data_IF_445810733208
#
_entry.id   IF_445810733208
#
_cell.length_a   1.000
_cell.length_b   1.000
_cell.length_c   1.000
_cell.angle_alpha   90.00
_cell.angle_beta   90.00
_cell.angle_gamma   90.00
#
_symmetry.space_group_name_H-M   'P 1'
#
loop_
_entity.id
_entity.type
_entity.pdbx_description
1 polymer ?
#
# COMPACT_ATOMS: atom_id res chain seq x y z
N UNK A 1 17.79 17.18 -1.16
CA UNK A 1 17.67 16.98 -2.35
C UNK A 1 17.01 14.84 -2.33
N UNK A 2 16.93 14.64 -3.58
CA UNK A 2 16.27 13.25 -3.81
C UNK A 2 17.30 12.52 -3.35
N UNK A 3 16.51 10.87 -2.67
CA UNK A 3 17.73 10.24 -2.08
C UNK A 3 18.54 9.65 -3.22
N UNK A 4 17.85 9.23 -4.52
CA UNK A 4 18.60 8.86 -5.50
C UNK A 4 19.97 9.44 -5.62
N UNK A 5 19.42 10.68 -5.66
CA UNK A 5 20.87 11.76 -6.19
C UNK A 5 21.77 11.68 -5.55
N UNK A 6 21.89 11.54 -4.29
CA UNK A 6 22.74 11.27 -2.62
C UNK A 6 23.61 9.86 -3.24
N UNK A 7 22.45 8.85 -3.11
CA UNK A 7 23.24 7.69 -4.24
C UNK A 7 24.27 7.97 -4.78
N UNK A 8 23.61 8.31 -5.95
CA UNK A 8 24.39 8.41 -7.56
C UNK A 8 25.56 9.26 -6.99
N UNK A 9 25.59 10.65 -6.27
CA UNK A 9 26.79 11.11 -6.21
C UNK A 9 28.47 10.39 -5.30
N UNK A 10 27.22 9.85 -4.06
CA UNK A 10 27.85 8.66 -3.20
C UNK A 10 28.73 7.43 -4.10
N UNK A 11 27.66 6.90 -5.27
CA UNK A 11 29.22 6.06 -5.95
C UNK A 11 29.61 6.63 -7.11
N UNK A 12 29.68 7.53 -7.29
CA UNK A 12 30.38 8.69 -7.81
C UNK A 12 31.81 8.96 -7.12
N UNK A 13 31.65 9.28 -5.88
CA UNK A 13 32.66 9.77 -5.16
C UNK A 13 33.17 8.18 -4.93
N UNK A 14 32.68 6.98 -4.76
CA UNK A 14 33.26 6.23 -4.48
C UNK A 14 34.61 5.85 -5.80
N UNK A 15 33.66 5.81 -7.19
CA UNK A 15 34.57 5.74 -7.96
C UNK A 15 35.83 6.08 -8.06
N UNK A 16 36.04 8.19 -7.62
CA UNK A 16 36.85 9.03 -7.68
C UNK A 16 37.70 8.22 -6.63
N UNK A 17 37.68 7.75 -5.80
CA UNK A 17 38.89 7.01 -4.33
C UNK A 17 39.17 5.73 -5.21
N UNK A 18 38.71 4.96 -5.93
CA UNK A 18 39.12 3.45 -6.70
C UNK A 18 40.31 4.17 -8.02
N UNK A 19 39.73 5.39 -8.29
CA UNK A 19 40.44 6.14 -9.37
C UNK A 19 42.34 6.50 -8.71
N UNK A 20 41.66 6.97 -7.42
CA UNK A 20 42.92 8.08 -6.64
C UNK A 20 43.64 6.83 -6.16
N UNK A 21 43.33 5.66 -5.67
CA UNK A 21 43.99 4.67 -5.54
C UNK A 21 44.96 4.53 -6.74
N UNK A 22 44.45 3.49 -7.60
CA UNK A 22 45.11 3.49 -8.83
C UNK A 22 46.37 4.13 -9.07
N UNK A 23 45.97 5.99 -9.34
CA UNK A 23 46.60 7.00 -10.00
C UNK A 23 48.23 7.10 -8.64
N UNK A 24 48.11 6.46 -7.66
CA UNK A 24 48.94 6.09 -6.73
C UNK A 24 50.11 5.46 -6.83
N UNK A 25 49.75 4.14 -7.99
CA UNK A 25 51.05 3.09 -8.81
C UNK A 25 50.57 3.27 -10.05
N UNK A 26 49.97 4.18 -10.89
CA UNK A 26 50.17 4.71 -12.11
C UNK A 26 51.51 4.99 -13.00
N UNK A 27 51.79 4.53 -14.01
CA UNK A 27 53.01 4.57 -14.37
C UNK A 27 52.17 6.26 -15.15
N UNK A 28 53.21 7.13 -16.01
CA UNK A 28 53.02 7.95 -16.66
C UNK A 28 52.39 8.14 -17.95
N UNK A 29 51.11 7.96 -18.13
CA UNK A 29 50.74 7.75 -19.96
C UNK A 29 49.58 8.33 -20.15
N UNK A 30 48.67 7.69 -21.16
CA UNK A 30 47.60 8.74 -21.66
C UNK A 30 46.03 7.49 -20.58
N UNK A 31 46.61 6.56 -20.22
CA UNK A 31 45.55 6.06 -19.25
C UNK A 31 45.35 7.25 -17.90
N UNK A 32 46.61 7.49 -17.48
CA UNK A 32 46.85 8.02 -16.18
C UNK A 32 46.05 9.93 -16.81
N UNK A 33 46.03 9.98 -18.12
CA UNK A 33 45.35 11.44 -18.14
C UNK A 33 44.23 11.39 -18.27
N UNK A 34 43.85 10.19 -18.90
CA UNK A 34 42.30 10.16 -19.38
C UNK A 34 41.50 9.67 -17.77
N UNK A 35 42.00 9.21 -17.00
CA UNK A 35 41.44 9.08 -15.28
C UNK A 35 41.76 10.17 -14.44
N UNK A 36 42.78 11.76 -14.90
CA UNK A 36 42.91 12.43 -14.50
C UNK A 36 41.27 13.74 -15.36
N UNK A 37 41.74 13.46 -16.07
CA UNK A 37 40.27 13.99 -16.92
C UNK A 37 38.88 13.52 -16.79
N UNK A 38 38.59 12.61 -16.20
CA UNK A 38 37.87 11.69 -16.09
C UNK A 38 37.17 12.20 -14.09
N UNK A 39 37.69 12.67 -13.83
CA UNK A 39 37.74 12.53 -11.98
C UNK A 39 37.23 13.96 -12.26
N UNK A 40 38.31 14.74 -12.47
CA UNK A 40 37.55 16.51 -13.08
C UNK A 40 36.07 16.68 -13.69
N UNK A 41 35.70 15.44 -14.28
CA UNK A 41 34.28 15.67 -15.35
C UNK A 41 33.50 15.12 -13.95
N UNK A 42 33.90 14.46 -13.21
CA UNK A 42 33.31 13.83 -12.64
C UNK A 42 32.82 14.77 -11.47
N UNK A 43 33.80 15.03 -10.51
CA UNK A 43 33.93 16.06 -9.69
C UNK A 43 32.76 17.36 -10.04
N UNK A 44 32.82 17.59 -11.73
CA UNK A 44 31.85 18.74 -11.77
C UNK A 44 30.55 18.66 -11.35
N UNK A 45 30.59 17.04 -12.25
CA UNK A 45 29.01 16.76 -11.98
C UNK A 45 28.24 16.72 -10.41
N UNK A 46 29.04 16.12 -9.53
CA UNK A 46 28.63 15.79 -7.86
C UNK A 46 28.68 17.37 -7.77
N UNK A 47 29.50 18.60 -7.42
CA UNK A 47 28.95 19.86 -7.42
C UNK A 47 27.59 20.19 -7.76
N UNK A 48 28.00 20.64 -9.62
CA UNK A 48 26.34 20.65 -10.12
C UNK A 48 24.91 20.11 -9.11
N UNK A 49 24.92 18.48 -8.65
CA UNK A 49 24.09 18.70 -7.77
C UNK A 49 24.07 19.47 -6.90
N UNK A 50 25.40 19.13 -5.75
CA UNK A 50 25.10 19.99 -4.63
C UNK A 50 24.83 21.23 -4.65
N UNK A 51 25.13 22.02 -5.70
CA UNK A 51 24.62 23.67 -6.04
C UNK A 51 23.26 23.85 -6.40
N UNK A 52 23.08 22.49 -6.53
CA UNK A 52 21.50 23.06 -7.24
C UNK A 52 20.32 23.01 -5.90
N UNK A 53 20.80 22.27 -5.11
CA UNK A 53 20.50 21.76 -3.64
C UNK A 53 21.04 22.85 -2.39
N UNK A 54 22.15 24.08 -2.66
CA UNK A 54 22.86 24.03 -1.56
C UNK A 54 21.88 25.67 -1.04
N UNK A 55 20.31 25.37 -1.37
CA UNK A 55 19.61 26.58 -0.75
C UNK A 55 19.66 26.10 1.41
N UNK A 56 20.38 25.35 1.53
CA UNK A 56 20.41 24.45 3.05
C UNK A 56 21.81 24.62 3.62
N UNK A 57 22.04 25.64 4.58
CA UNK A 57 23.27 26.15 4.84
C UNK A 57 24.48 24.87 5.42
N UNK A 58 23.97 23.42 5.46
CA UNK A 58 24.35 22.07 5.34
C UNK A 58 25.01 21.75 4.48
N UNK A 59 24.81 22.15 3.47
CA UNK A 59 25.33 22.13 1.70
C UNK A 59 27.14 22.18 1.27
N UNK A 60 26.95 23.56 2.34
CA UNK A 60 28.66 24.25 2.08
C UNK A 60 29.77 23.24 2.66
N UNK A 61 29.48 22.65 3.56
CA UNK A 61 30.64 21.94 4.10
C UNK A 61 30.74 20.87 2.95
N UNK A 62 29.85 19.80 2.49
CA UNK A 62 30.14 19.00 1.10
C UNK A 62 30.98 19.75 -0.06
N UNK A 63 30.39 21.14 -0.80
CA UNK A 63 31.15 21.94 -1.22
C UNK A 63 32.78 22.18 -1.37
N UNK A 64 33.02 22.51 0.29
CA UNK A 64 34.27 22.92 0.76
C UNK A 64 34.82 21.51 0.69
N UNK A 65 34.38 20.14 0.96
CA UNK A 65 35.21 19.04 1.01
C UNK A 65 35.83 18.98 -0.60
N UNK A 66 34.67 19.18 -1.59
CA UNK A 66 34.64 18.44 -2.69
C UNK A 66 35.82 19.38 -3.27
N UNK A 67 35.65 20.73 -3.25
CA UNK A 67 36.54 21.67 -3.62
C UNK A 67 38.01 21.35 -2.98
N UNK A 68 38.91 20.99 -1.78
CA UNK A 68 39.80 20.29 -1.59
C UNK A 68 40.41 19.29 -1.79
N UNK A 69 38.98 17.92 -2.47
CA UNK A 69 39.25 17.35 -3.10
C UNK A 69 39.82 17.49 -4.64
N UNK A 70 39.39 18.17 -4.95
CA UNK A 70 39.82 19.10 -6.66
C UNK A 70 41.15 19.62 -5.99
N UNK A 71 41.53 20.78 -5.43
CA UNK A 71 42.89 20.79 -5.10
C UNK A 71 44.04 19.18 -4.90
N UNK A 72 43.82 18.48 -4.50
CA UNK A 72 44.47 17.27 -3.89
C UNK A 72 44.26 16.53 -5.74
N UNK A 73 43.52 16.55 -6.61
CA UNK A 73 43.03 15.50 -7.44
C UNK A 73 44.80 16.17 -8.44
N UNK A 74 45.29 14.92 -8.40
CA UNK A 74 46.55 15.03 -9.58
C UNK A 74 48.04 15.41 -8.99
N UNK A 75 48.07 16.05 -7.69
CA UNK A 75 49.34 16.15 -7.03
C UNK A 75 50.12 16.25 -6.58
N UNK A 76 49.84 14.58 -6.82
CA UNK A 76 51.28 13.49 -5.90
C UNK A 76 50.84 12.95 -4.35
N UNK A 77 49.99 13.83 -3.71
CA UNK A 77 49.78 13.80 -2.10
C UNK A 77 48.38 12.67 -1.97
N UNK A 78 49.30 11.77 -2.63
CA UNK A 78 47.78 10.25 -2.66
C UNK A 78 47.17 10.25 -1.26
N UNK A 79 47.70 9.91 -0.11
CA UNK A 79 47.05 9.35 0.95
C UNK A 79 46.34 10.62 1.38
N UNK A 80 46.65 11.95 1.24
CA UNK A 80 45.45 13.45 1.84
C UNK A 80 44.33 12.77 1.01
N UNK A 81 44.49 12.86 -0.28
CA UNK A 81 43.26 12.40 -1.06
C UNK A 81 42.59 11.59 -0.69
N UNK A 82 42.70 10.15 -0.52
CA UNK A 82 42.27 9.02 -0.62
C UNK A 82 41.54 9.36 1.06
N UNK A 83 42.38 9.78 2.11
CA UNK A 83 41.40 10.36 3.15
C UNK A 83 40.50 11.56 3.25
N UNK A 84 40.80 12.20 2.21
CA UNK A 84 39.77 13.08 2.08
C UNK A 84 38.02 12.87 1.27
N UNK A 85 38.34 11.86 0.55
CA UNK A 85 37.54 11.14 -0.32
C UNK A 85 36.91 10.55 0.70
N UNK A 86 37.65 9.86 1.68
CA UNK A 86 37.20 8.91 2.34
C UNK A 86 36.26 9.41 3.55
N UNK A 87 36.73 10.52 4.22
CA UNK A 87 35.47 11.27 4.83
C UNK A 87 34.81 12.11 4.31
N UNK A 88 34.74 12.28 2.52
CA UNK A 88 33.54 12.74 2.12
C UNK A 88 32.88 11.93 1.94
N UNK A 89 33.22 10.80 1.82
CA UNK A 89 32.00 9.56 0.95
C UNK A 89 31.07 9.38 2.59
N UNK A 90 31.93 9.60 3.75
CA UNK A 90 31.52 8.96 5.18
C UNK A 90 29.87 9.96 5.67
N UNK A 91 30.96 11.37 5.21
CA UNK A 91 29.60 12.27 5.87
C UNK A 91 28.71 13.20 5.34
N UNK A 92 28.93 12.95 4.00
CA UNK A 92 27.77 13.28 2.59
C UNK A 92 26.14 12.94 3.27
N UNK A 93 26.21 12.16 3.73
CA UNK A 93 24.89 11.60 4.18
C UNK A 93 24.17 12.34 5.58
N UNK A 94 24.95 12.58 5.97
CA UNK A 94 25.22 13.13 7.29
C UNK A 94 24.85 14.75 7.37
N UNK A 95 25.47 15.46 5.97
CA UNK A 95 25.63 16.98 5.82
C UNK A 95 24.47 17.24 5.24
N UNK A 96 23.81 16.65 3.98
CA UNK A 96 22.64 16.65 2.83
C UNK A 96 22.00 16.48 3.56
N UNK A 97 20.59 17.21 3.29
CA UNK A 97 19.29 16.72 3.45
C UNK A 97 18.54 16.21 2.64
N UNK A 98 18.09 15.08 2.48
CA UNK A 98 16.99 14.15 1.26
C UNK A 98 15.90 13.76 1.65
N UNK A 99 15.32 13.58 0.79
CA UNK A 99 13.86 13.25 0.84
C UNK A 99 13.96 11.85 -0.17
N UNK A 100 13.30 10.89 0.38
CA UNK A 100 12.97 9.53 0.19
C UNK A 100 11.19 9.86 -0.73
N UNK A 101 11.55 9.86 -2.20
CA UNK A 101 9.98 10.01 -2.76
C UNK A 101 9.29 8.81 -3.02
N UNK A 102 8.35 8.36 -2.56
CA UNK A 102 7.18 7.67 -2.08
C UNK A 102 5.98 7.83 -2.83
N UNK A 103 5.73 6.37 -3.76
CA UNK A 103 4.48 6.66 -4.48
C UNK A 103 3.31 5.91 -3.73
N UNK A 104 1.93 6.05 -4.01
CA UNK A 104 0.93 5.41 -3.26
C UNK A 104 0.24 4.79 -4.59
N UNK A 105 -0.31 4.18 -5.09
CA UNK A 105 -0.96 3.56 -5.87
C UNK A 105 -2.62 3.62 -5.41
N UNK A 106 -3.29 4.22 -5.27
CA UNK A 106 -4.25 3.91 -4.64
C UNK A 106 -5.76 4.11 -5.61
N UNK A 107 -6.28 2.71 -5.63
CA UNK A 107 -7.53 1.98 -6.07
C UNK A 107 -8.91 2.73 -6.17
N UNK A 108 -9.12 1.98 -4.87
CA UNK A 108 -10.77 1.94 -4.25
C UNK A 108 -10.59 2.67 -2.58
N UNK A 109 -11.56 3.31 -2.22
CA UNK A 109 -11.57 3.84 -0.74
C UNK A 109 -11.45 2.81 0.22
N UNK A 110 -12.50 1.52 -0.38
CA UNK A 110 -12.12 0.37 0.42
C UNK A 110 -10.65 -0.46 0.70
N UNK A 111 -9.82 0.04 0.55
CA UNK A 111 -8.66 -0.82 0.36
C UNK A 111 -7.52 0.49 0.57
N UNK A 112 -7.79 1.50 0.89
CA UNK A 112 -6.89 2.73 1.11
C UNK A 112 -6.20 2.80 2.68
N UNK A 113 -7.08 2.13 3.86
CA UNK A 113 -6.81 1.75 4.82
C UNK A 113 -5.59 0.23 4.81
N UNK A 114 -5.35 0.25 3.99
CA UNK A 114 -4.23 -0.68 3.63
C UNK A 114 -2.90 0.08 3.60
N UNK A 115 -2.97 1.01 3.49
CA UNK A 115 -2.05 1.79 2.99
C UNK A 115 -1.93 3.87 3.68
N UNK A 116 -2.84 3.54 4.48
CA UNK A 116 -3.30 4.62 4.86
C UNK A 116 -2.10 5.22 6.13
N UNK A 117 -1.98 4.40 6.83
CA UNK A 117 -1.26 4.55 8.26
C UNK A 117 0.39 4.81 8.02
N UNK A 118 0.92 4.47 6.88
CA UNK A 118 1.87 3.90 6.22
C UNK A 118 2.40 5.91 5.48
N UNK A 119 0.88 6.09 4.88
CA UNK A 119 1.29 7.33 4.47
C UNK A 119 1.00 8.41 5.24
N UNK A 120 -0.04 8.52 6.10
CA UNK A 120 0.60 9.44 7.06
C UNK A 120 1.78 9.72 7.48
N UNK A 121 2.28 8.07 8.33
CA UNK A 121 3.62 8.58 9.39
C UNK A 121 4.52 9.11 8.01
N UNK A 122 4.66 8.64 6.89
CA UNK A 122 5.45 9.17 5.78
C UNK A 122 5.41 11.21 5.20
N UNK A 123 4.01 11.24 5.62
CA UNK A 123 4.18 12.34 5.01
C UNK A 123 4.13 13.80 7.12
N UNK A 124 4.25 12.80 7.65
CA UNK A 124 4.54 13.31 9.05
C UNK A 124 6.29 13.89 9.29
N UNK A 125 6.83 13.46 8.23
CA UNK A 125 8.14 12.61 8.20
C UNK A 125 9.54 13.44 7.29
N UNK A 126 9.94 14.69 7.87
CA UNK A 126 10.82 15.51 6.50
C UNK A 126 11.60 14.56 5.81
N UNK A 127 11.75 13.25 5.69
CA UNK A 127 12.36 12.36 5.17
C UNK A 127 12.10 11.91 4.19
N UNK A 128 10.74 12.09 4.26
CA UNK A 128 10.01 11.60 2.94
C UNK A 128 9.39 12.53 2.11
N UNK A 129 8.90 11.87 0.72
CA UNK A 129 8.37 12.83 -0.31
C UNK A 129 7.24 12.26 -0.65
N UNK A 130 5.92 11.84 0.20
CA UNK A 130 4.76 10.82 -0.47
C UNK A 130 3.75 11.81 -1.30
N UNK A 131 3.98 10.88 -2.62
CA UNK A 131 2.70 11.08 -3.31
C UNK A 131 1.47 9.88 -3.56
N UNK A 132 0.19 10.31 -3.66
CA UNK A 132 -0.62 9.38 -3.65
C UNK A 132 -1.15 9.66 -5.36
N UNK A 133 -0.82 8.61 -6.20
CA UNK A 133 -1.66 8.02 -7.77
C UNK A 133 -2.96 7.82 -6.99
N UNK A 134 -4.20 8.40 -7.84
CA UNK A 134 -5.20 6.98 -7.64
C UNK A 134 -5.28 6.38 -9.32
N UNK A 135 -5.97 5.16 -9.10
CA UNK A 135 -5.26 4.36 -10.56
C UNK A 135 -6.79 3.74 -10.53
N UNK A 136 -7.07 3.91 -11.77
CA UNK A 136 -7.97 2.90 -11.90
C UNK A 136 -8.66 1.34 -11.86
N UNK A 137 -9.44 1.09 -11.50
CA UNK A 137 -9.88 -0.02 -11.55
C UNK A 137 -10.54 -1.07 -12.73
N UNK A 138 -10.20 -2.23 -13.28
CA UNK A 138 -10.78 -2.93 -14.02
C UNK A 138 -11.92 -3.90 -13.56
N UNK A 139 -13.01 -4.06 -13.56
CA UNK A 139 -13.99 -4.91 -13.80
C UNK A 139 -14.99 -5.78 -14.82
N UNK A 140 -15.33 -6.79 -14.66
CA UNK A 140 -15.55 -7.46 -16.11
C UNK A 140 -16.98 -7.33 -15.36
N UNK A 141 -17.80 -6.89 -16.67
CA UNK A 141 -19.43 -6.72 -16.87
C UNK A 141 -19.72 -7.23 -17.90
N UNK A 142 -21.14 -7.99 -17.96
CA UNK A 142 -21.71 -8.41 -18.92
C UNK A 142 -22.42 -7.46 -19.62
N UNK A 143 -22.00 -7.20 -21.19
CA UNK A 143 -22.62 -6.41 -21.79
C UNK A 143 -23.57 -7.46 -23.12
N UNK A 144 -24.59 -6.97 -23.28
CA UNK A 144 -25.33 -8.05 -24.61
C UNK A 144 -24.61 -9.38 -24.62
N UNK A 145 -25.18 -9.87 -23.24
CA UNK A 145 -24.33 -11.75 -23.35
C UNK A 145 -22.48 -11.55 -23.30
N UNK A 146 -22.12 -10.66 -23.37
CA UNK A 146 -20.61 -10.55 -23.65
C UNK A 146 -19.83 -10.74 -22.46
N UNK A 147 -19.03 -10.93 -22.04
CA UNK A 147 -17.88 -10.32 -20.89
C UNK A 147 -16.89 -9.16 -21.59
N UNK A 148 -17.17 -8.27 -20.79
CA UNK A 148 -16.45 -6.75 -21.17
C UNK A 148 -15.85 -6.37 -19.83
N UNK A 149 -14.45 -6.07 -20.35
CA UNK A 149 -13.84 -4.84 -19.01
C UNK A 149 -14.14 -3.87 -19.07
N UNK A 150 -14.92 -3.71 -17.78
CA UNK A 150 -15.30 -1.64 -17.43
C UNK A 150 -14.36 -1.20 -16.41
N UNK A 151 -13.68 -0.08 -16.85
CA UNK A 151 -12.69 0.63 -16.25
C UNK A 151 -13.56 1.54 -15.06
N UNK A 152 -13.23 1.51 -13.54
CA UNK A 152 -14.01 2.58 -13.19
C UNK A 152 -12.79 3.17 -12.19
N UNK A 153 -12.92 4.45 -12.28
CA UNK A 153 -12.18 5.65 -12.14
C UNK A 153 -12.86 6.56 -10.84
N UNK A 154 -12.77 6.50 -9.57
CA UNK A 154 -13.53 7.37 -8.85
C UNK A 154 -12.29 8.28 -8.05
N UNK A 155 -12.56 9.38 -7.61
CA UNK A 155 -11.57 10.27 -6.55
C UNK A 155 -12.31 9.84 -5.12
N UNK A 156 -12.10 8.98 -4.36
CA UNK A 156 -12.42 8.65 -3.24
C UNK A 156 -11.56 9.87 -2.12
N UNK A 157 -9.99 10.40 -2.20
CA UNK A 157 -9.24 11.00 -1.83
C UNK A 157 -9.72 12.47 -1.24
N UNK A 158 -9.97 12.83 -2.27
CA UNK A 158 -10.10 14.48 -2.06
C UNK A 158 -11.25 14.64 -1.01
N UNK A 159 -12.23 13.67 -0.82
CA UNK A 159 -13.64 14.13 0.39
C UNK A 159 -12.70 13.63 1.97
N UNK A 160 -11.87 12.56 1.70
CA UNK A 160 -10.71 12.66 2.76
C UNK A 160 -9.72 13.74 2.95
N UNK A 161 -9.75 14.37 2.38
CA UNK A 161 -8.33 15.51 2.54
C UNK A 161 -7.17 15.40 2.08
N UNK A 162 -7.17 14.60 1.30
CA UNK A 162 -5.83 13.76 0.66
C UNK A 162 -5.69 14.09 -0.68
N UNK A 163 -4.26 14.90 -0.42
CA UNK A 163 -3.95 15.45 -1.88
C UNK A 163 -3.58 13.95 -2.63
N UNK A 164 -4.16 14.27 -3.55
CA UNK A 164 -3.63 13.31 -4.93
C UNK A 164 -3.90 13.56 -6.52
N UNK A 165 -3.03 12.72 -7.31
CA UNK A 165 -3.07 12.55 -8.61
C UNK A 165 -3.93 11.62 -9.66
N UNK A 166 -4.12 12.05 -10.50
CA UNK A 166 -4.67 11.41 -11.32
C UNK A 166 -4.03 10.37 -11.93
N UNK A 167 -4.08 9.35 -12.41
CA UNK A 167 -3.52 7.96 -13.18
C UNK A 167 -2.96 8.96 -14.68
N UNK A 168 -3.73 9.36 -15.62
CA UNK A 168 -3.20 10.51 -16.45
C UNK A 168 -2.55 11.38 -16.32
N UNK A 169 -1.95 11.98 -15.01
CA UNK A 169 -1.13 12.99 -14.43
C UNK A 169 -0.04 12.66 -13.54
N UNK A 170 0.33 11.45 -13.74
CA UNK A 170 1.45 11.08 -13.47
C UNK A 170 2.04 10.38 -14.52
N UNK A 171 3.73 9.85 -14.36
CA UNK A 171 4.35 8.69 -14.61
C UNK A 171 5.32 8.44 -14.33
N UNK A 172 5.25 7.04 -13.92
CA UNK A 172 6.10 6.43 -13.28
C UNK A 172 7.94 6.93 -13.46
N UNK A 173 7.88 6.87 -15.03
CA UNK A 173 9.12 6.45 -15.33
C UNK A 173 10.04 7.58 -15.72
N UNK A 174 9.06 8.98 -15.54
CA UNK A 174 9.79 10.59 -15.60
C UNK A 174 10.17 10.55 -13.91
N UNK A 175 9.06 9.70 -12.79
CA UNK A 175 9.06 10.57 -11.75
C UNK A 175 10.43 9.58 -11.23
N UNK A 176 10.59 7.98 -11.41
CA UNK A 176 11.89 6.99 -10.61
C UNK A 176 11.38 7.62 -9.06
N UNK A 177 10.85 7.31 -8.60
CA UNK A 177 10.28 7.04 -7.45
C UNK A 177 11.26 6.07 -6.46
N UNK A 178 11.82 6.64 -5.11
CA UNK A 178 12.72 5.38 -4.61
C UNK A 178 11.80 4.54 -4.12
N UNK A 179 10.70 4.31 -3.96
CA UNK A 179 9.60 3.53 -3.45
C UNK A 179 7.94 3.63 -4.05
N UNK A 180 7.67 2.68 -4.29
CA UNK A 180 6.37 2.66 -4.58
C UNK A 180 5.64 1.66 -3.77
N UNK A 181 4.01 2.13 -3.78
CA UNK A 181 3.32 1.10 -2.67
C UNK A 181 2.01 0.35 -3.28
N UNK A 182 1.76 -0.23 -3.49
CA UNK A 182 0.48 -1.08 -3.96
C UNK A 182 -0.46 -1.82 -3.07
N UNK A 183 -1.42 -1.56 -2.97
CA UNK A 183 -2.35 -2.87 -2.00
C UNK A 183 -2.85 -3.83 -2.79
N UNK A 184 -3.15 -4.11 -4.13
CA UNK A 184 -4.05 -4.98 -4.98
C UNK A 184 -3.21 -5.95 -5.34
N UNK A 185 -2.91 -7.29 -5.25
CA UNK A 185 -2.12 -8.04 -5.83
C UNK A 185 -2.87 -8.62 -7.22
N UNK A 186 -3.94 -8.38 -7.45
CA UNK A 186 -4.95 -8.92 -8.67
C UNK A 186 -4.18 -8.22 -10.28
N UNK A 187 -3.29 -8.12 -11.30
CA UNK A 187 -3.32 -7.90 -12.47
C UNK A 187 -4.29 -7.80 -13.01
N UNK A 188 -5.46 -8.58 -12.87
CA UNK A 188 -6.70 -8.63 -13.68
C UNK A 188 -7.93 -7.46 -13.25
N UNK A 189 -7.53 -6.83 -12.21
CA UNK A 189 -8.13 -5.93 -11.73
C UNK A 189 -7.61 -4.55 -11.93
N UNK A 190 -5.91 -4.31 -12.70
CA UNK A 190 -5.20 -2.81 -12.80
C UNK A 190 -5.25 -2.75 -14.15
N UNK A 191 -4.69 -1.48 -14.97
CA UNK A 191 -3.94 -1.54 -15.73
C UNK A 191 -2.44 -1.65 -16.11
N UNK A 192 -2.01 -1.94 -17.34
CA UNK A 192 -1.09 -2.99 -17.51
C UNK A 192 0.24 -2.08 -16.80
N UNK A 193 -0.24 -1.27 -16.50
CA UNK A 193 1.07 0.35 -16.50
C UNK A 193 1.43 0.06 -14.96
N UNK A 194 0.50 0.00 -14.16
CA UNK A 194 -0.07 -0.35 -12.89
C UNK A 194 0.48 -2.16 -12.04
N UNK A 195 0.60 -2.96 -13.27
CA UNK A 195 1.01 -4.35 -12.67
C UNK A 195 2.54 -4.61 -11.63
N UNK A 196 2.16 -5.39 -11.25
CA UNK A 196 3.65 -5.25 -10.29
C UNK A 196 4.98 -5.00 -10.72
N UNK A 197 4.98 -6.13 -11.85
CA UNK A 197 5.93 -6.32 -12.64
C UNK A 197 6.37 -5.65 -14.07
N UNK A 198 5.39 -4.24 -13.68
CA UNK A 198 5.58 -3.14 -14.40
C UNK A 198 6.32 -2.23 -13.50
N UNK A 199 5.64 -1.83 -12.62
CA UNK A 199 6.39 -0.86 -11.38
C UNK A 199 7.44 -1.67 -10.51
N UNK A 200 7.94 -2.83 -10.84
CA UNK A 200 9.17 -3.31 -10.11
C UNK A 200 10.35 -2.89 -10.97
N UNK A 201 9.99 -2.86 -12.45
CA UNK A 201 10.92 -2.69 -13.21
C UNK A 201 11.82 -0.98 -12.99
N UNK A 202 11.28 -0.36 -12.44
CA UNK A 202 11.22 1.23 -12.13
C UNK A 202 11.86 1.71 -10.57
N UNK A 203 11.17 0.49 -9.86
CA UNK A 203 11.48 1.31 -8.54
C UNK A 203 11.24 0.25 -7.47
N UNK A 204 11.57 0.16 -5.98
CA UNK A 204 11.45 -0.88 -4.94
C UNK A 204 10.14 -0.60 -4.99
N UNK A 205 9.07 -2.41 -5.16
CA UNK A 205 7.72 -1.99 -4.75
C UNK A 205 7.95 -2.33 -3.68
N UNK A 206 6.88 -2.08 -2.84
CA UNK A 206 6.35 -2.64 -1.93
C UNK A 206 4.80 -2.97 -1.61
N UNK A 207 4.93 -3.86 -1.44
CA UNK A 207 3.43 -4.46 -1.39
C UNK A 207 2.68 -4.39 0.27
N UNK A 208 1.44 -4.07 0.52
CA UNK A 208 0.80 -3.62 1.83
C UNK A 208 -0.56 -4.24 1.31
N UNK A 209 -0.52 -5.34 1.85
CA UNK A 209 -2.55 -6.40 1.81
C UNK A 209 -3.24 -6.13 2.23
N UNK A 210 -4.23 -5.46 1.00
CA UNK A 210 -5.27 -4.92 1.73
C UNK A 210 -6.28 -5.90 2.46
N UNK A 211 -5.89 -6.92 2.65
CA UNK A 211 -6.89 -7.91 3.20
C UNK A 211 -5.92 -8.64 4.12
N UNK A 212 -6.17 -9.27 5.24
CA UNK A 212 -5.32 -10.39 5.83
C UNK A 212 -5.52 -11.87 5.54
N UNK A 213 -4.49 -12.31 5.36
CA UNK A 213 -4.07 -13.42 4.71
C UNK A 213 -4.77 -14.79 5.70
N UNK A 214 -5.78 -15.51 5.54
CA UNK A 214 -5.98 -16.74 5.96
C UNK A 214 -5.40 -17.89 5.75
N UNK A 215 -4.20 -18.24 6.86
CA UNK A 215 -3.67 -19.28 6.36
C UNK A 215 -4.09 -20.48 6.86
N UNK A 216 -5.49 -21.20 6.93
CA UNK A 216 -5.91 -21.84 7.88
C UNK A 216 -6.77 -22.94 7.23
N UNK A 217 -7.24 -22.89 5.93
CA UNK A 217 -8.37 -23.71 5.81
C UNK A 217 -8.14 -24.42 4.18
N UNK A 218 -6.95 -24.11 3.45
CA UNK A 218 -7.18 -24.45 1.69
C UNK A 218 -5.67 -24.22 1.33
N UNK A 219 -5.85 -24.57 0.00
CA UNK A 219 -4.66 -24.23 -0.74
C UNK A 219 -4.48 -23.15 -1.42
N UNK A 220 -5.50 -22.31 -0.58
CA UNK A 220 -5.36 -20.89 -1.23
C UNK A 220 -4.16 -19.71 -0.79
N UNK A 221 -3.82 -20.03 0.09
CA UNK A 221 -2.75 -19.37 0.44
C UNK A 221 -1.11 -19.86 -0.25
N UNK A 222 -1.07 -20.91 -1.06
CA UNK A 222 -0.01 -21.45 -1.76
C UNK A 222 -0.30 -20.32 -3.14
N UNK A 223 -1.78 -20.51 -3.29
CA UNK A 223 -1.79 -19.59 -4.58
C UNK A 223 -1.61 -18.62 -4.45
N UNK A 224 -2.20 -17.46 -3.64
CA UNK A 224 -1.49 -15.95 -3.26
C UNK A 224 0.06 -15.80 -2.72
N UNK A 225 0.79 -16.72 -2.21
CA UNK A 225 1.95 -16.96 -2.19
C UNK A 225 2.98 -17.43 -3.98
N UNK A 226 2.12 -17.54 -4.97
CA UNK A 226 2.45 -17.70 -6.47
C UNK A 226 2.22 -16.10 -7.07
N UNK A 227 1.72 -15.65 -6.27
CA UNK A 227 1.37 -14.56 -7.56
C UNK A 227 2.66 -13.50 -7.95
N UNK A 228 2.30 -12.68 -8.95
CA UNK A 228 3.88 -12.15 -9.47
C UNK A 228 3.81 -11.01 -8.46
N UNK A 229 3.29 -10.22 -7.87
CA UNK A 229 3.19 -9.48 -6.67
C UNK A 229 4.26 -9.86 -5.56
N UNK A 230 4.15 -11.18 -5.24
CA UNK A 230 5.22 -11.72 -4.00
C UNK A 230 6.22 -12.40 -4.56
N UNK A 231 6.71 -12.13 -6.20
CA UNK A 231 7.98 -12.49 -6.49
C UNK A 231 8.54 -11.42 -6.90
N UNK A 232 7.88 -10.13 -7.76
CA UNK A 232 8.81 -8.79 -7.70
C UNK A 232 8.80 -7.73 -6.92
N UNK A 233 8.35 -7.76 -5.32
CA UNK A 233 8.22 -6.79 -5.03
C UNK A 233 9.42 -7.31 -3.96
N UNK A 234 10.05 -5.42 -3.95
CA UNK A 234 11.35 -5.78 -2.99
C UNK A 234 11.14 -6.05 -1.42
N UNK A 235 9.88 -5.69 -1.07
CA UNK A 235 9.21 -5.70 0.49
C UNK A 235 7.80 -6.32 0.29
N UNK A 236 7.74 -7.32 0.46
CA UNK A 236 5.84 -7.59 1.19
C UNK A 236 5.71 -7.57 3.00
N UNK A 237 4.98 -6.91 3.30
CA UNK A 237 4.44 -6.60 4.42
C UNK A 237 3.89 -7.98 4.97
N UNK A 238 4.52 -8.43 6.27
CA UNK A 238 3.83 -10.12 6.62
C UNK A 238 3.20 -9.50 7.88
N UNK A 239 1.77 -9.93 7.73
CA UNK A 239 0.56 -9.70 9.16
C UNK A 239 0.94 -10.90 10.56
N UNK A 240 2.02 -11.71 10.78
CA UNK A 240 2.72 -12.31 11.66
C UNK A 240 3.64 -13.32 11.28
N UNK A 241 4.31 -13.98 12.72
CA UNK A 241 5.00 -15.41 12.29
C UNK A 241 4.64 -16.29 11.59
N UNK A 242 3.36 -17.01 11.91
CA UNK A 242 2.41 -17.90 11.02
C UNK A 242 2.53 -18.13 9.95
N UNK A 243 1.72 -16.50 9.35
CA UNK A 243 2.14 -15.95 7.77
C UNK A 243 3.61 -16.14 7.15
N UNK A 244 4.12 -15.65 8.11
CA UNK A 244 5.97 -15.87 7.39
C UNK A 244 6.35 -16.88 7.38
N UNK A 245 6.16 -17.80 8.53
CA UNK A 245 6.67 -19.24 8.28
C UNK A 245 6.06 -20.09 7.15
N UNK A 246 4.61 -19.85 6.89
CA UNK A 246 3.74 -20.39 5.67
C UNK A 246 4.27 -19.60 4.33
N UNK A 247 4.71 -18.52 4.56
CA UNK A 247 5.45 -17.75 3.23
C UNK A 247 6.67 -18.31 2.79
N UNK A 248 7.92 -18.39 3.79
CA UNK A 248 8.93 -19.29 3.78
C UNK A 248 8.95 -20.50 2.89
N UNK A 249 7.53 -21.23 3.26
CA UNK A 249 7.86 -22.61 2.62
C UNK A 249 7.34 -22.61 1.09
N UNK A 250 6.36 -21.79 0.57
CA UNK A 250 5.58 -21.57 -0.51
C UNK A 250 6.31 -20.52 -1.62
N UNK A 251 7.23 -19.57 -1.22
CA UNK A 251 7.31 -18.52 -1.75
C UNK A 251 9.14 -19.07 -2.57
N UNK A 252 8.74 -18.45 -3.62
CA UNK A 252 10.05 -18.19 -4.27
C UNK A 252 11.33 -18.08 -3.78
N UNK A 253 11.18 -17.13 -2.51
CA UNK A 253 12.06 -16.11 -1.99
C UNK A 253 12.38 -16.70 -0.42
N UNK A 254 11.93 -18.00 -0.37
CA UNK A 254 12.07 -18.50 0.96
C UNK A 254 11.95 -16.98 2.39
N UNK A 255 10.89 -16.16 2.03
CA UNK A 255 10.96 -14.93 3.10
C UNK A 255 11.74 -14.05 3.50
N UNK A 256 13.16 -14.23 2.28
CA UNK A 256 13.73 -13.00 2.26
C UNK A 256 13.43 -11.58 1.87
N UNK A 257 12.27 -11.51 0.95
CA UNK A 257 11.42 -9.93 0.66
C UNK A 257 10.58 -9.95 1.63
N UNK A 258 10.43 -10.51 2.67
CA UNK A 258 8.91 -10.31 3.79
C UNK A 258 9.85 -9.54 5.06
N UNK A 259 8.88 -8.88 5.39
CA UNK A 259 9.23 -7.85 6.27
C UNK A 259 7.61 -8.47 7.61
N UNK A 260 7.93 -8.65 8.54
CA UNK A 260 6.42 -9.43 9.64
C UNK A 260 6.50 -7.74 10.62
N UNK A 261 5.56 -6.91 9.90
CA UNK A 261 5.46 -5.84 11.04
C UNK A 261 4.21 -5.27 11.34
N UNK A 262 2.99 -6.79 11.19
CA UNK A 262 1.59 -6.37 11.23
C UNK A 262 1.29 -5.89 9.90
N UNK A 263 0.04 -5.93 9.81
CA UNK A 263 -0.46 -5.22 7.93
C UNK A 263 -1.24 -4.20 8.53
N UNK A 264 -1.20 -2.70 7.85
CA UNK A 264 -1.56 -1.43 8.31
C UNK A 264 -2.85 -1.39 7.97
N UNK A 265 -3.56 -2.24 7.64
CA UNK A 265 -5.01 -2.68 7.43
C UNK A 265 -5.66 -2.59 8.83
N UNK A 266 -5.06 -3.14 9.84
CA UNK A 266 -5.30 -3.09 11.00
C UNK A 266 -5.86 -2.26 12.14
N UNK A 267 -4.72 -1.29 11.30
CA UNK A 267 -4.20 0.43 12.16
C UNK A 267 -5.22 1.02 12.12
N UNK A 268 -6.60 0.95 11.50
CA UNK A 268 -7.79 2.08 11.46
C UNK A 268 -8.76 1.52 13.26
N UNK A 269 -8.74 -0.23 12.85
CA UNK A 269 -9.40 -0.82 13.93
C UNK A 269 -9.01 -0.67 15.10
N UNK A 270 -7.65 -0.54 15.26
CA UNK A 270 -6.81 -0.33 16.52
C UNK A 270 -7.11 0.95 17.27
N UNK A 271 -7.16 1.89 16.03
CA UNK A 271 -7.38 3.30 16.31
C UNK A 271 -9.50 3.80 16.65
N UNK A 272 -10.06 2.72 16.30
CA UNK A 272 -11.10 3.31 16.33
C UNK A 272 -11.55 2.57 17.92
N UNK A 273 -10.85 1.15 18.13
CA UNK A 273 -10.99 0.45 19.33
C UNK A 273 -10.87 1.56 20.95
N UNK A 274 -9.93 2.29 20.43
CA UNK A 274 -9.32 3.43 21.31
C UNK A 274 -9.81 4.31 21.61
N UNK A 275 -10.53 5.28 20.44
CA UNK A 275 -10.86 6.57 20.28
C UNK A 275 -12.42 6.31 20.17
N UNK A 276 -13.20 5.58 19.55
CA UNK A 276 -14.10 5.33 19.48
C UNK A 276 -14.66 5.87 17.82
N UNK A 277 -16.24 5.99 17.88
CA UNK A 277 -16.77 6.79 16.81
C UNK A 277 -18.01 7.41 17.09
N UNK A 278 -18.56 8.28 16.71
CA UNK A 278 -20.17 8.37 16.99
C UNK A 278 -20.84 7.64 16.35
N UNK A 279 -22.26 7.86 16.43
CA UNK A 279 -23.17 7.33 15.78
C UNK A 279 -23.56 7.88 14.38
N UNK A 280 -22.97 7.35 13.28
CA UNK A 280 -23.64 8.12 12.10
C UNK A 280 -25.25 8.23 11.69
N UNK A 281 -25.23 9.83 11.04
CA UNK A 281 -26.37 10.64 10.75
C UNK A 281 -27.22 9.18 10.03
N UNK A 282 -28.65 8.94 10.44
CA UNK A 282 -29.42 8.09 9.62
C UNK A 282 -29.30 6.72 10.35
N UNK A 283 -28.25 6.82 11.49
CA UNK A 283 -28.17 5.53 11.96
C UNK A 283 -29.26 5.47 13.43
N UNK A 284 -29.84 6.62 13.83
CA UNK A 284 -30.70 7.08 15.15
C UNK A 284 -31.44 5.72 15.74
N UNK A 285 -31.94 5.06 14.72
CA UNK A 285 -32.98 3.58 15.09
C UNK A 285 -32.42 2.81 15.55
N UNK A 286 -30.59 2.44 15.61
CA UNK A 286 -30.32 1.42 16.28
C UNK A 286 -29.91 2.15 18.00
N UNK A 287 -30.28 3.74 17.88
CA UNK A 287 -29.53 3.59 19.28
C UNK A 287 -30.35 3.04 20.63
N UNK A 288 -29.84 2.79 21.14
CA UNK A 288 -29.58 2.06 22.90
C UNK A 288 -30.21 0.79 22.87
N UNK A 289 -30.03 0.31 21.93
CA UNK A 289 -30.34 -1.41 21.46
C UNK A 289 -29.10 -2.55 21.45
N UNK A 290 -29.14 -3.56 21.25
CA UNK A 290 -28.58 -4.29 21.05
C UNK A 290 -28.01 -4.83 20.04
N UNK A 291 -26.95 -4.13 19.07
CA UNK A 291 -27.01 -4.02 17.80
C UNK A 291 -25.88 -5.16 17.28
N UNK A 292 -25.81 -5.99 16.18
CA UNK A 292 -25.59 -7.00 15.41
C UNK A 292 -25.39 -6.78 14.36
N UNK A 293 -24.05 -6.85 13.51
CA UNK A 293 -23.67 -6.09 12.50
C UNK A 293 -23.52 -7.76 11.84
N UNK A 294 -24.20 -7.89 10.65
CA UNK A 294 -24.08 -9.07 9.59
C UNK A 294 -23.69 -8.81 8.55
N UNK A 295 -22.56 -9.59 8.08
CA UNK A 295 -22.05 -9.23 6.58
C UNK A 295 -21.86 -10.55 5.87
N UNK A 296 -22.67 -10.21 4.60
CA UNK A 296 -22.74 -11.70 3.75
C UNK A 296 -21.59 -11.63 2.90
N UNK A 297 -20.90 -12.58 2.43
CA UNK A 297 -20.06 -12.49 1.40
C UNK A 297 -21.05 -12.47 0.29
N UNK A 298 -19.98 -12.17 -1.23
CA UNK A 298 -20.96 -11.79 -2.25
C UNK A 298 -21.71 -12.38 -3.36
N UNK A 299 -21.31 -13.94 -3.02
CA UNK A 299 -22.06 -15.04 -3.89
C UNK A 299 -23.59 -15.53 -2.88
N UNK A 300 -24.40 -15.02 -3.33
CA UNK A 300 -25.74 -15.05 -2.83
C UNK A 300 -26.18 -16.90 -2.44
N UNK A 301 -25.40 -17.42 -3.37
CA UNK A 301 -26.13 -19.35 -3.36
C UNK A 301 -25.47 -19.75 -2.32
N UNK A 302 -24.19 -19.48 -2.04
CA UNK A 302 -23.25 -20.13 -0.61
C UNK A 302 -23.06 -18.90 0.22
N UNK A 303 -23.59 -17.88 0.65
CA UNK A 303 -23.38 -17.11 1.53
C UNK A 303 -24.30 -17.04 3.07
N UNK A 304 -24.11 -16.42 3.82
CA UNK A 304 -25.24 -16.72 4.86
C UNK A 304 -26.26 -15.47 4.50
N UNK A 305 -26.23 -15.12 3.25
CA UNK A 305 -27.56 -14.15 2.49
C UNK A 305 -29.07 -15.22 2.11
N UNK A 306 -28.48 -16.75 2.12
CA UNK A 306 -29.58 -17.60 2.07
C UNK A 306 -30.14 -17.76 2.88
N UNK A 307 -29.85 -17.52 4.63
CA UNK A 307 -30.59 -16.59 5.94
C UNK A 307 -31.17 -15.29 5.71
N UNK A 308 -31.58 -14.91 4.99
CA UNK A 308 -32.32 -13.97 4.87
C UNK A 308 -33.42 -13.37 5.79
N UNK A 309 -34.25 -14.72 5.49
CA UNK A 309 -35.63 -14.09 6.03
C UNK A 309 -35.71 -14.68 7.10
N UNK A 310 -34.98 -15.84 7.83
CA UNK A 310 -34.44 -15.81 9.18
C UNK A 310 -34.25 -15.11 10.02
N UNK A 311 -32.76 -14.56 9.36
CA UNK A 311 -32.43 -13.40 10.15
C UNK A 311 -33.22 -12.06 10.34
N UNK A 312 -33.85 -11.58 9.16
CA UNK A 312 -34.63 -10.49 9.36
C UNK A 312 -35.92 -10.83 10.35
N UNK A 313 -36.24 -11.80 9.99
CA UNK A 313 -37.91 -12.04 10.91
C UNK A 313 -37.44 -12.32 12.87
N UNK A 314 -36.44 -12.71 12.76
CA UNK A 314 -36.07 -12.69 14.43
C UNK A 314 -35.73 -10.82 14.47
N UNK A 315 -35.03 -10.34 13.60
CA UNK A 315 -35.26 -9.06 14.64
C UNK A 315 -36.66 -8.61 14.53
N UNK A 316 -37.39 -8.12 13.51
CA UNK A 316 -39.01 -8.05 13.53
C UNK A 316 -39.34 -8.04 14.69
N UNK A 317 -39.11 -9.59 15.46
CA UNK A 317 -40.38 -9.93 16.79
C UNK A 317 -39.34 -9.27 18.30
N UNK A 318 -37.88 -8.98 17.75
CA UNK A 318 -37.12 -8.43 19.01
C UNK A 318 -36.71 -7.03 18.84
N UNK A 319 -37.42 -6.15 19.28
CA UNK A 319 -37.58 -4.54 18.98
C UNK A 319 -36.43 -4.19 20.57
N UNK A 320 -36.19 -5.01 20.91
CA UNK A 320 -34.48 -4.29 21.94
C UNK A 320 -33.49 -4.65 21.08
N UNK A 321 -33.19 -5.35 20.19
CA UNK A 321 -32.33 -5.75 19.09
C UNK A 321 -32.62 -5.01 17.59
N UNK A 322 -31.30 -4.95 17.87
CA UNK A 322 -30.78 -3.65 15.95
C UNK A 322 -29.67 -4.86 15.19
N UNK A 323 -30.20 -4.25 13.67
CA UNK A 323 -29.26 -5.22 12.95
C UNK A 323 -28.88 -3.89 12.28
N UNK A 324 -27.56 -3.90 11.93
CA UNK A 324 -26.58 -3.47 10.94
C UNK A 324 -25.85 -4.24 9.64
N UNK A 325 -26.91 -4.51 8.53
CA UNK A 325 -26.96 -4.96 7.12
C UNK A 325 -25.81 -4.67 6.48
N UNK A 326 -24.63 -5.12 6.65
CA UNK A 326 -23.70 -4.45 5.34
C UNK A 326 -23.15 -5.61 4.34
N UNK A 327 -24.17 -5.75 2.96
CA UNK A 327 -23.83 -6.85 2.04
C UNK A 327 -22.22 -6.33 1.72
N UNK A 328 -21.81 -7.53 1.11
CA UNK A 328 -20.15 -7.16 0.32
C UNK A 328 -20.75 -6.01 -1.54
N UNK A 329 -19.69 -5.54 -1.13
CA UNK A 329 -19.81 -4.15 -2.26
C UNK A 329 -20.36 -4.96 -3.71
N UNK A 330 -19.75 -6.28 -3.74
CA UNK A 330 -19.64 -6.76 -5.11
C UNK A 330 -20.78 -7.62 -5.30
N UNK A 331 -21.78 -7.90 -4.13
CA UNK A 331 -22.93 -8.77 -4.54
C UNK A 331 -24.06 -7.93 -5.32
N UNK A 332 -24.27 -7.27 -5.12
CA UNK A 332 -25.19 -6.93 -6.33
C UNK A 332 -24.62 -7.34 -7.85
N UNK A 333 -23.47 -6.73 -7.80
CA UNK A 333 -22.70 -7.32 -9.52
C UNK A 333 -22.57 -8.46 -9.41
N UNK A 334 -22.58 -9.58 -8.97
CA UNK A 334 -22.55 -10.49 -9.00
C UNK A 334 -24.12 -11.30 -9.13
N UNK A 335 -25.23 -10.68 -8.26
CA UNK A 335 -26.49 -11.11 -8.54
C UNK A 335 -27.10 -10.82 -9.86
N UNK A 336 -26.73 -9.45 -10.79
CA UNK A 336 -27.03 -8.83 -11.56
C UNK A 336 -26.64 -10.03 -12.86
N UNK A 337 -25.03 -10.23 -12.87
CA UNK A 337 -24.49 -10.93 -13.68
C UNK A 337 -25.25 -12.84 -13.79
N UNK A 338 -24.42 -12.87 -12.56
CA UNK A 338 -24.85 -14.93 -12.48
C UNK A 338 -26.59 -15.09 -12.04
N UNK A 339 -26.85 -14.46 -11.58
CA UNK A 339 -28.36 -14.80 -10.81
C UNK A 339 -29.50 -13.39 -11.06
N UNK A 340 -29.87 -13.49 -12.19
CA UNK A 340 -30.54 -12.19 -12.71
C UNK A 340 -32.06 -12.45 -12.68
N UNK A 341 -32.44 -13.67 -12.38
CA UNK A 341 -33.86 -14.23 -11.96
C UNK A 341 -34.16 -13.98 -10.32
N UNK A 342 -32.79 -14.07 -9.71
CA UNK A 342 -33.02 -13.48 -8.20
C UNK A 342 -32.77 -12.01 -8.22
N UNK A 343 -32.62 -10.79 -8.94
CA UNK A 343 -32.39 -9.37 -8.79
C UNK A 343 -33.26 -8.79 -8.06
N UNK A 344 -34.67 -9.09 -8.49
CA UNK A 344 -36.02 -9.07 -7.81
C UNK A 344 -36.04 -9.10 -6.62
N UNK A 345 -35.10 -10.19 -6.00
CA UNK A 345 -35.49 -10.95 -4.99
C UNK A 345 -34.39 -9.92 -3.78
N UNK A 346 -33.03 -9.81 -4.49
CA UNK A 346 -32.32 -9.13 -3.92
C UNK A 346 -32.86 -7.65 -3.11
N UNK A 347 -33.49 -6.79 -4.61
CA UNK A 347 -33.94 -5.47 -4.07
C UNK A 347 -34.59 -5.61 -3.51
N UNK A 348 -35.87 -6.24 -3.08
CA UNK A 348 -36.79 -6.72 -1.89
C UNK A 348 -36.38 -6.59 -0.60
N UNK A 349 -35.02 -7.59 -0.67
CA UNK A 349 -34.49 -7.51 0.54
C UNK A 349 -33.67 -6.02 1.03
N UNK A 350 -33.07 -5.51 0.27
CA UNK A 350 -32.44 -3.98 0.32
C UNK A 350 -33.69 -3.04 0.52
N UNK A 351 -35.05 -3.20 0.19
CA UNK A 351 -36.31 -2.24 1.04
C UNK A 351 -37.06 -2.89 1.32
N UNK A 352 -36.85 -4.07 1.98
CA UNK A 352 -36.96 -4.40 3.51
C UNK A 352 -36.61 -4.02 4.58
N UNK A 353 -34.94 -3.81 4.70
CA UNK A 353 -34.39 -3.12 5.49
C UNK A 353 -34.57 -1.50 5.62
N UNK A 354 -34.11 -1.08 4.87
CA UNK A 354 -34.31 0.12 4.88
C UNK A 354 -36.03 0.62 5.61
N UNK A 355 -36.70 -0.23 5.23
CA UNK A 355 -38.25 0.31 5.75
C UNK A 355 -38.28 -0.40 7.30
N UNK A 356 -37.58 -1.54 7.87
CA UNK A 356 -37.71 -1.65 9.75
C UNK A 356 -36.88 -0.78 10.70
N UNK A 357 -37.49 -0.66 11.39
CA UNK A 357 -37.63 1.01 12.53
C UNK A 357 -36.40 0.21 13.02
N UNK A 358 -35.84 -0.86 13.27
CA UNK A 358 -34.30 -1.19 13.85
C UNK A 358 -33.11 -2.35 13.25
N UNK A 359 -33.52 -1.61 11.75
CA UNK A 359 -32.77 -2.01 11.07
C UNK A 359 -31.68 -0.92 9.82
N UNK A 360 -30.43 -1.00 9.67
CA UNK A 360 -29.76 -0.25 8.80
C UNK A 360 -28.90 -0.93 7.82
N UNK A 361 -29.52 -0.52 6.78
CA UNK A 361 -28.48 -0.47 5.73
C UNK A 361 -27.24 -0.39 5.25
N UNK A 362 -26.20 -0.70 5.80
CA UNK A 362 -24.90 -0.18 5.53
C UNK A 362 -23.90 -0.02 3.94
N UNK A 363 -24.15 0.81 3.52
CA UNK A 363 -23.25 1.11 1.81
C UNK A 363 -22.59 2.17 2.17
N UNK A 364 -22.10 2.34 3.44
CA UNK A 364 -20.78 3.42 3.31
C UNK A 364 -19.28 2.67 3.12
N UNK A 365 -18.79 3.27 2.29
CA UNK A 365 -16.80 2.88 2.10
C UNK A 365 -15.83 2.25 3.26
N UNK A 366 -16.28 2.50 4.52
CA UNK A 366 -15.78 2.57 5.69
C UNK A 366 -16.58 1.48 6.04
N UNK A 367 -15.85 0.25 6.72
CA UNK A 367 -16.58 -0.69 7.73
C UNK A 367 -16.31 -0.03 9.37
N UNK A 368 -15.97 0.69 9.35
CA UNK A 368 -15.71 1.36 11.12
C UNK A 368 -16.96 2.02 11.86
N UNK A 369 -17.62 2.20 11.55
CA UNK A 369 -18.99 2.71 11.66
C UNK A 369 -19.44 1.73 12.47
N UNK A 370 -20.08 0.66 11.36
CA UNK A 370 -20.45 -0.50 11.82
C UNK A 370 -19.70 -1.29 12.98
N UNK A 371 -18.78 -1.39 12.80
CA UNK A 371 -17.82 -2.09 13.51
C UNK A 371 -18.15 -1.54 15.38
N UNK A 372 -18.15 0.02 15.54
CA UNK A 372 -18.40 0.60 16.35
C UNK A 372 -19.61 0.70 17.15
N UNK A 373 -20.50 0.74 16.33
CA UNK A 373 -21.51 0.66 16.22
C UNK A 373 -22.19 -0.57 16.73
N UNK A 374 -22.13 -1.60 16.80
CA UNK A 374 -22.63 -3.29 16.73
C UNK A 374 -22.13 -3.88 18.15
N UNK A 375 -22.43 -4.65 18.86
CA UNK A 375 -22.20 -5.49 19.81
C UNK A 375 -21.85 -6.42 19.45
N UNK A 376 -22.12 -7.52 18.78
CA UNK A 376 -21.97 -8.90 17.86
C UNK A 376 -21.62 -8.98 16.27
N UNK A 377 -20.79 -9.47 15.98
CA UNK A 377 -21.59 -9.91 14.10
C UNK A 377 -22.00 -10.98 13.95
N UNK A 378 -22.58 -11.62 12.96
CA UNK A 378 -22.88 -12.37 12.45
C UNK A 378 -22.09 -12.32 10.68
N UNK A 379 -21.48 -13.16 10.79
CA UNK A 379 -20.41 -13.13 9.04
C UNK A 379 -20.41 -14.14 8.43
N UNK A 380 -19.78 -14.49 7.18
CA UNK A 380 -19.33 -15.16 6.61
C UNK A 380 -17.47 -15.86 6.64
N UNK A 381 -17.09 -16.46 6.35
CA UNK A 381 -15.37 -16.19 5.97
C UNK A 381 -15.04 -15.35 5.68
N UNK A 382 -14.57 -14.51 6.36
CA UNK A 382 -13.77 -13.31 5.43
C UNK A 382 -12.91 -12.42 6.50
N UNK A 383 -12.21 -11.48 5.95
CA UNK A 383 -11.19 -10.83 6.25
C UNK A 383 -11.99 -9.60 7.14
N UNK A 384 -13.47 -9.13 6.96
CA UNK A 384 -14.05 -8.28 7.66
C UNK A 384 -13.93 -9.01 9.33
N UNK A 385 -14.67 -10.32 9.21
CA UNK A 385 -15.05 -10.97 10.67
C UNK A 385 -13.26 -11.14 11.06
N UNK A 386 -12.44 -11.43 10.76
CA UNK A 386 -10.86 -11.21 11.26
C UNK A 386 -10.73 -9.71 12.02
N UNK A 387 -10.77 -8.94 11.19
CA UNK A 387 -10.60 -7.73 11.58
C UNK A 387 -11.59 -7.10 12.79
N UNK A 388 -12.79 -7.82 12.71
CA UNK A 388 -14.27 -7.29 13.89
C UNK A 388 -13.49 -8.31 14.81
N UNK A 389 -13.34 -9.30 14.93
CA UNK A 389 -12.84 -9.98 16.42
C UNK A 389 -11.11 -9.11 16.79
N UNK A 390 -10.51 -7.88 16.36
CA UNK A 390 -9.36 -6.99 17.03
C UNK A 390 -10.60 -5.93 18.17
N UNK A 391 -12.01 -6.19 18.16
CA UNK A 391 -12.75 -5.10 18.65
C UNK A 391 -13.13 -6.03 19.93
N UNK A 392 -12.50 -7.16 19.96
CA UNK A 392 -13.03 -7.93 21.64
C UNK A 392 -14.69 -8.08 21.45
N UNK A 393 -15.11 -8.25 20.45
CA UNK A 393 -16.18 -8.12 20.39
C UNK A 393 -16.99 -9.85 19.71
N UNK A 394 -18.22 -10.33 20.20
CA UNK A 394 -18.51 -11.79 19.80
C UNK A 394 -18.34 -11.72 18.18
N UNK A 395 -18.42 -13.22 17.61
CA UNK A 395 -18.58 -12.76 16.13
C UNK A 395 -18.92 -14.28 15.47
N UNK A 396 -20.06 -14.57 15.09
CA UNK A 396 -20.41 -15.89 14.76
C UNK A 396 -20.06 -15.89 13.34
N UNK A 397 -19.50 -16.88 12.61
CA UNK A 397 -19.23 -17.71 11.91
C UNK A 397 -19.94 -18.42 11.04
N UNK A 398 -21.03 -18.09 9.88
CA UNK A 398 -21.89 -18.99 9.31
C UNK A 398 -20.72 -20.17 8.16
N UNK A 399 -20.66 -21.24 8.64
CA UNK A 399 -19.76 -22.29 8.03
C UNK A 399 -20.87 -22.80 6.81
N UNK A 400 -20.20 -22.34 5.52
CA UNK A 400 -20.85 -23.21 4.16
C UNK A 400 -20.44 -24.35 3.66
N UNK A 401 -20.80 -25.19 2.82
CA UNK A 401 -20.17 -26.58 2.81
C UNK A 401 -18.79 -26.02 1.54
N UNK A 402 -18.39 -25.12 0.97
CA UNK A 402 -17.54 -24.63 0.13
C UNK A 402 -16.28 -24.23 0.73
N UNK A 403 -16.07 -24.08 2.17
CA UNK A 403 -14.41 -23.35 3.03
C UNK A 403 -14.79 -24.91 3.97
#
# INVERSE_FOLDING_TARGET
>A
MRYSMLVTITDMSRTLLEAAQYLASAPAGDIRAELLDNGRRMMGQIRDVLERHSGDLRTTLPLERLWKIGQLWGGGEHGALEETLEEFIRKLPEEVSYQVRAVFFAELGEKWDAMESVYEYMRNDPRFDPVVVRTPVGRVVMRDGKKEQEIIYKDFLTPMGIPSLGYDQYSLEEDCPELAFISQPYESCTLREFWPETIAKVTRLVYLPYFLPSIVLSDYPTVLCQMPVYHVAWKVIGANKKHFDYYCTHSRHGGANMLVTGVPKIDPVIRLKKEGISLPSGWEKIRGKKVVLWNSWFDIAVSSFRFFKEIFSWFEIHEDCALIWRPHPMTETVVKLYFPEQYSYWENCIKKVQNMANAVLDTESSYLPAFACSDAQISDHSSLMQQYLLMDKPALCIKNDIW
#
